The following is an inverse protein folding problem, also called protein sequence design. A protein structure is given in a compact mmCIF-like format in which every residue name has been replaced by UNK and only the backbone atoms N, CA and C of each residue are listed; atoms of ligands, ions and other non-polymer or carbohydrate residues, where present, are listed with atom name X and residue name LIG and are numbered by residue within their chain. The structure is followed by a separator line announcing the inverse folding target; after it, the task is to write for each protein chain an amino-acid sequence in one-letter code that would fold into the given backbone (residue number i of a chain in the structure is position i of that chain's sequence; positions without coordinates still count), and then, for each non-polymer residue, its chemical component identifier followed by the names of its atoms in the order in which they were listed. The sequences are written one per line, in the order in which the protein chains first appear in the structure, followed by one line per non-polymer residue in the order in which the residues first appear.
data_IF_403833849953
#
_entry.id   IF_403833849953
#
_cell.length_a   1.000
_cell.length_b   1.000
_cell.length_c   1.000
_cell.angle_alpha   90.00
_cell.angle_beta   90.00
_cell.angle_gamma   90.00
#
_symmetry.space_group_name_H-M   'P 1'
#
loop_
_entity.id
_entity.type
_entity.pdbx_description
1 polymer ?
#
# COMPACT_ATOMS: atom_id res chain seq x y z
N UNK A 1 7.49 -15.03 -12.35
CA UNK A 1 5.84 -15.18 -12.66
C UNK A 1 4.74 -15.08 -11.83
N UNK A 2 3.53 -13.87 -11.63
CA UNK A 2 3.45 -13.76 -11.19
C UNK A 2 1.40 -14.07 -11.31
N UNK A 3 1.60 -15.07 -12.26
CA UNK A 3 0.14 -15.22 -13.21
C UNK A 3 -0.77 -16.08 -11.71
N UNK A 4 -2.08 -15.61 -11.50
CA UNK A 4 -3.00 -15.55 -10.99
C UNK A 4 -2.94 -15.58 -9.45
N UNK A 5 -1.42 -14.64 -8.66
CA UNK A 5 -1.51 -14.74 -7.43
C UNK A 5 -2.26 -13.53 -7.37
N UNK A 6 -2.96 -13.51 -6.28
CA UNK A 6 -3.61 -12.37 -5.77
C UNK A 6 -2.39 -11.90 -4.94
N UNK A 7 -2.62 -10.32 -5.06
CA UNK A 7 -1.83 -9.33 -4.69
C UNK A 7 -2.47 -7.64 -3.99
N UNK A 8 -2.04 -7.87 -2.95
CA UNK A 8 -2.27 -6.63 -2.02
C UNK A 8 -0.71 -6.02 -2.18
N UNK A 9 -0.92 -4.60 -2.14
CA UNK A 9 0.24 -3.41 -2.09
C UNK A 9 -0.11 -2.68 -1.32
N UNK A 10 0.98 -2.40 -0.49
CA UNK A 10 0.97 -1.31 0.54
C UNK A 10 2.61 -0.46 0.78
N UNK A 11 2.59 0.45 1.37
CA UNK A 11 3.61 1.50 1.28
C UNK A 11 3.63 2.71 1.88
N UNK A 12 4.85 3.44 2.22
CA UNK A 12 5.09 4.62 2.46
C UNK A 12 5.75 5.63 1.70
N UNK A 13 5.09 6.53 1.35
CA UNK A 13 5.28 7.98 0.41
C UNK A 13 5.32 8.80 0.87
N UNK A 14 6.79 9.25 1.55
CA UNK A 14 7.19 10.65 1.56
C UNK A 14 6.22 11.89 1.16
N UNK A 15 5.81 11.43 -0.11
CA UNK A 15 5.56 12.84 -0.60
C UNK A 15 3.87 12.78 -0.80
N UNK A 16 3.59 11.43 0.24
CA UNK A 16 2.00 11.11 0.27
C UNK A 16 1.66 11.26 -1.46
N UNK A 17 1.95 10.30 -2.41
CA UNK A 17 1.46 10.87 -3.29
C UNK A 17 1.30 9.22 -3.68
N UNK A 18 2.16 8.31 -3.23
CA UNK A 18 1.73 6.48 -3.47
C UNK A 18 2.25 6.30 -4.80
N UNK A 19 3.02 7.14 -5.41
CA UNK A 19 3.72 6.83 -6.85
C UNK A 19 4.47 5.34 -6.66
N UNK A 20 5.26 5.03 -5.67
CA UNK A 20 5.73 4.37 -5.52
C UNK A 20 4.87 2.79 -5.69
N UNK A 21 3.83 2.88 -5.10
CA UNK A 21 2.49 1.71 -4.67
C UNK A 21 2.16 1.63 -6.04
N UNK A 22 1.72 2.83 -7.09
CA UNK A 22 1.08 2.30 -8.07
C UNK A 22 2.28 2.07 -9.24
N UNK A 23 3.38 2.39 -9.20
CA UNK A 23 4.63 1.93 -10.36
C UNK A 23 4.61 0.39 -9.93
N UNK A 24 4.49 -0.08 -8.62
CA UNK A 24 4.24 -1.40 -8.36
C UNK A 24 3.66 -2.67 -8.78
N UNK A 25 2.10 -1.80 -8.72
CA UNK A 25 1.09 -2.49 -9.26
C UNK A 25 1.26 -2.41 -10.92
N UNK A 26 1.90 -1.41 -11.39
CA UNK A 26 2.33 -1.21 -12.92
C UNK A 26 3.17 -2.47 -13.46
N UNK A 27 4.23 -2.38 -12.61
CA UNK A 27 4.86 -3.87 -13.05
C UNK A 27 4.24 -5.21 -12.64
N UNK A 28 3.62 -5.33 -11.70
CA UNK A 28 2.88 -6.58 -11.20
C UNK A 28 1.74 -6.94 -12.88
N UNK A 29 1.04 -6.00 -13.04
CA UNK A 29 -0.37 -6.48 -13.86
C UNK A 29 0.14 -7.12 -15.07
N UNK A 30 1.50 -6.78 -15.72
CA UNK A 30 1.84 -7.49 -16.99
C UNK A 30 2.40 -9.04 -16.69
N UNK A 31 2.83 -9.04 -15.47
CA UNK A 31 3.13 -10.56 -14.90
C UNK A 31 2.30 -11.24 -14.74
N UNK A 32 1.14 -10.94 -14.51
CA UNK A 32 -0.30 -11.54 -14.72
C UNK A 32 -0.94 -11.63 -12.53
N UNK A 33 -0.25 -10.81 -12.07
CA UNK A 33 -0.77 -10.42 -10.87
C UNK A 33 -2.11 -9.87 -10.94
N UNK A 34 -3.07 -10.67 -9.94
CA UNK A 34 -4.47 -9.82 -9.78
C UNK A 34 -4.71 -8.93 -8.31
N UNK A 35 -4.17 -7.74 -8.58
CA UNK A 35 -4.29 -6.95 -7.50
C UNK A 35 -5.50 -6.43 -6.99
N UNK A 36 -5.57 -7.06 -5.48
CA UNK A 36 -7.14 -6.76 -4.70
C UNK A 36 -6.79 -5.40 -4.34
N UNK A 37 -6.02 -5.08 -4.01
CA UNK A 37 -6.20 -3.77 -3.18
C UNK A 37 -4.87 -2.72 -3.05
N UNK A 38 -4.84 -1.87 -2.88
CA UNK A 38 -3.68 -1.15 -3.18
C UNK A 38 -3.53 0.23 -1.79
N UNK A 39 -2.47 0.32 -0.75
CA UNK A 39 -2.63 1.46 0.20
C UNK A 39 -1.36 2.13 0.53
N UNK A 40 -1.44 3.90 0.52
CA UNK A 40 -0.07 3.87 0.80
C UNK A 40 -0.47 5.08 2.10
N UNK A 41 0.67 5.17 2.95
CA UNK A 41 0.18 6.64 4.17
C UNK A 41 1.38 7.44 3.84
N UNK A 42 1.25 8.31 4.15
CA UNK A 42 2.93 9.53 3.76
C UNK A 42 3.92 8.91 5.22
N UNK A 43 3.46 8.12 6.23
CA UNK A 43 4.60 8.08 7.41
C UNK A 43 5.22 9.32 7.76
N UNK A 44 6.01 9.33 8.95
CA UNK A 44 6.87 10.45 9.25
C UNK A 44 8.24 10.69 8.83
N UNK A 45 8.29 10.67 7.47
CA UNK A 45 9.29 11.34 6.75
C UNK A 45 9.64 12.90 6.53
N UNK A 46 9.51 13.35 7.69
CA UNK A 46 9.69 15.07 8.44
C UNK A 46 11.17 15.04 8.79
N UNK A 47 12.21 15.38 9.03
CA UNK A 47 13.86 15.21 9.37
C UNK A 47 13.39 15.98 11.33
N UNK A 48 12.12 16.17 11.64
CA UNK A 48 12.27 17.16 12.43
C UNK A 48 11.48 15.68 13.45
N UNK A 49 10.37 14.90 12.83
CA UNK A 49 10.09 14.01 13.39
C UNK A 49 10.36 12.36 13.04
N UNK A 50 10.94 11.78 14.09
CA UNK A 50 10.68 10.44 14.27
C UNK A 50 9.74 9.85 14.74
N UNK A 51 8.57 10.18 14.25
CA UNK A 51 7.30 9.90 14.11
C UNK A 51 6.60 8.34 13.30
N UNK A 52 6.20 7.42 14.29
CA UNK A 52 5.34 6.50 13.58
C UNK A 52 3.98 7.37 12.61
N UNK A 53 3.77 6.01 12.00
CA UNK A 53 2.17 6.73 10.82
C UNK A 53 1.24 7.50 12.46
N UNK A 54 0.61 8.44 11.75
CA UNK A 54 -1.09 8.94 12.32
C UNK A 54 -1.21 7.71 13.40
N UNK A 55 -2.21 8.26 14.13
CA UNK A 55 -3.45 7.43 14.59
C UNK A 55 -4.54 7.10 13.52
N UNK A 56 -4.82 7.92 12.34
CA UNK A 56 -5.31 8.05 11.18
C UNK A 56 -4.90 7.38 10.59
N UNK A 57 -3.89 7.43 9.92
CA UNK A 57 -2.53 6.55 8.99
C UNK A 57 -2.71 4.86 9.61
N UNK A 58 -2.72 4.49 11.02
CA UNK A 58 -2.89 3.08 11.74
C UNK A 58 -4.53 2.67 11.42
N UNK A 59 -5.37 3.58 11.83
CA UNK A 59 -6.70 3.33 11.46
C UNK A 59 -7.09 3.04 9.88
N UNK A 60 -6.71 3.57 9.18
CA UNK A 60 -6.70 3.82 7.26
C UNK A 60 -5.87 2.21 7.01
N UNK A 61 -4.50 2.01 7.87
CA UNK A 61 -4.30 1.00 7.58
C UNK A 61 -4.94 -0.52 7.91
N UNK A 62 -5.55 -0.17 8.73
CA UNK A 62 -6.48 -1.52 9.74
C UNK A 62 -7.50 -1.52 8.92
N UNK A 63 -8.32 -0.42 8.81
CA UNK A 63 -9.56 -0.87 7.66
C UNK A 63 -8.81 -1.66 6.35
N UNK A 64 -8.05 -1.03 5.50
CA UNK A 64 -7.37 -2.05 4.43
C UNK A 64 -6.95 -3.29 4.33
N UNK A 65 -6.28 -3.38 5.46
CA UNK A 65 -6.34 -5.25 6.14
C UNK A 65 -7.11 -5.94 6.23
N UNK A 66 -8.22 -5.00 6.65
CA UNK A 66 -9.82 -5.79 6.81
C UNK A 66 -10.13 -5.94 5.55
N UNK A 67 -10.11 -5.50 4.55
CA UNK A 67 -10.69 -5.31 2.93
C UNK A 67 -9.81 -6.33 2.56
N UNK A 68 -8.59 -6.43 2.57
CA UNK A 68 -8.00 -7.67 1.92
C UNK A 68 -8.07 -9.24 2.64
N UNK A 69 -8.67 -8.97 4.16
CA UNK A 69 -9.08 -9.89 4.69
C UNK A 69 -10.58 -11.27 4.00
N UNK A 70 -11.43 -9.71 3.47
CA UNK A 70 -12.48 -10.81 2.96
C UNK A 70 -12.82 -10.51 1.68
N UNK A 71 -11.34 -9.56 0.69
CA UNK A 71 -11.08 -10.23 -1.15
C UNK A 71 -10.63 -11.74 -1.00
N UNK A 72 -11.52 -12.48 -0.96
CA UNK A 72 -11.37 -13.88 -1.11
C UNK A 72 -11.19 -13.62 -2.85
#
# INVERSE_FOLDING_TARGET
DFKGRQVALFGTSGAGKGNEVKAMAELLKPKGALIKGSFYCKGGFFFLYRGHPSNEELANAREFANEMKKSK
#
